data_IF_559404479400
#
_entry.id   IF_559404479400
#
_cell.length_a   1.000
_cell.length_b   1.000
_cell.length_c   1.000
_cell.angle_alpha   90.00
_cell.angle_beta   90.00
_cell.angle_gamma   90.00
#
_symmetry.space_group_name_H-M   'P 1'
#
loop_
_entity.id
_entity.type
_entity.pdbx_description
1 polymer ?
#
# COMPACT_ATOMS: atom_id res chain seq x y z
N UNK A 1 -23.28 -5.66 8.30
CA UNK A 1 -22.31 -6.19 8.14
C UNK A 1 -20.98 -5.75 8.32
N UNK A 2 -20.52 -6.09 9.79
CA UNK A 2 -19.24 -6.09 9.82
C UNK A 2 -18.25 -6.19 9.14
N UNK A 3 -17.56 -5.30 8.36
CA UNK A 3 -16.69 -5.26 7.68
C UNK A 3 -15.45 -5.00 8.10
N UNK A 4 -15.00 -6.73 8.35
CA UNK A 4 -13.67 -7.43 9.53
C UNK A 4 -12.69 -6.75 8.28
N UNK A 5 -11.50 -6.19 9.02
CA UNK A 5 -10.43 -5.17 9.02
C UNK A 5 -9.50 -6.73 8.82
N UNK A 6 -9.74 -8.33 9.40
CA UNK A 6 -8.79 -9.00 9.64
C UNK A 6 -8.90 -9.56 8.00
N UNK A 7 -9.98 -9.58 6.79
CA UNK A 7 -9.72 -9.99 5.69
C UNK A 7 -8.76 -9.41 4.83
N UNK A 8 -8.19 -8.07 5.67
CA UNK A 8 -6.78 -7.75 4.87
C UNK A 8 -6.09 -8.70 4.97
N UNK A 9 -6.18 -9.76 6.19
CA UNK A 9 -4.56 -10.22 6.13
C UNK A 9 -4.59 -11.29 4.93
N UNK A 10 -3.54 -11.64 4.25
CA UNK A 10 -3.11 -11.81 3.56
C UNK A 10 -1.65 -11.59 2.52
N UNK A 11 -1.87 -12.39 1.79
CA UNK A 11 -0.64 -11.85 0.72
C UNK A 11 -1.02 -11.41 -0.76
N UNK A 12 -0.63 -10.47 -1.07
CA UNK A 12 -1.41 -9.64 -2.15
C UNK A 12 -0.64 -9.22 -3.35
N UNK A 13 -0.90 -8.93 -4.68
CA UNK A 13 -0.21 -8.97 -6.18
C UNK A 13 -0.73 -8.31 -6.92
N UNK A 14 -0.05 -7.23 -7.26
CA UNK A 14 -1.00 -6.08 -8.37
C UNK A 14 -1.45 -6.94 -9.61
N UNK A 15 -2.32 -5.93 -9.61
CA UNK A 15 -3.14 -6.85 -10.92
C UNK A 15 -2.66 -6.12 -12.23
N UNK A 16 -1.84 -5.82 -12.81
CA UNK A 16 -1.31 -4.79 -14.23
C UNK A 16 -2.53 -4.18 -14.92
N UNK A 17 -3.55 -5.34 -14.99
CA UNK A 17 -4.69 -4.43 -15.79
C UNK A 17 -5.56 -3.85 -15.45
N UNK A 18 -5.78 -3.36 -14.25
CA UNK A 18 -6.49 -2.99 -13.82
C UNK A 18 -5.51 -1.41 -12.82
N UNK A 19 -5.01 -0.99 -13.71
CA UNK A 19 -4.01 0.59 -13.11
C UNK A 19 -4.73 1.56 -13.55
N UNK A 20 -4.57 2.94 -12.64
CA UNK A 20 -4.77 4.54 -13.15
C UNK A 20 -3.95 5.13 -12.52
N UNK A 21 -3.27 5.66 -13.15
CA UNK A 21 -1.82 6.31 -12.92
C UNK A 21 -0.66 5.90 -12.34
N UNK A 22 -0.51 4.76 -12.44
CA UNK A 22 0.51 3.70 -11.73
C UNK A 22 1.99 4.20 -11.96
N UNK A 23 2.22 5.00 -13.20
CA UNK A 23 3.53 5.38 -13.55
C UNK A 23 4.11 6.59 -12.50
N UNK A 24 3.09 7.36 -12.12
CA UNK A 24 2.96 8.88 -11.43
C UNK A 24 3.54 7.84 -9.77
N UNK A 25 2.69 6.93 -9.41
CA UNK A 25 2.81 6.27 -8.40
C UNK A 25 4.47 5.93 -7.92
N UNK A 26 4.84 5.20 -8.98
CA UNK A 26 5.88 4.78 -8.97
C UNK A 26 6.93 5.77 -9.09
N UNK A 27 6.70 6.79 -9.78
CA UNK A 27 7.62 8.08 -9.93
C UNK A 27 7.87 8.74 -8.55
N UNK A 28 6.57 8.67 -7.50
CA UNK A 28 6.72 9.48 -6.12
C UNK A 28 7.46 8.40 -5.21
N UNK A 29 7.71 7.48 -5.86
CA UNK A 29 8.07 6.12 -4.50
C UNK A 29 9.60 5.67 -5.43
N UNK A 30 9.62 7.08 -6.11
CA UNK A 30 11.49 6.92 -6.26
C UNK A 30 11.97 6.65 -7.35
N UNK A 31 11.07 5.52 -8.46
CA UNK A 31 11.76 4.85 -9.61
C UNK A 31 12.36 5.60 -10.50
N UNK A 32 13.31 5.07 -10.98
CA UNK A 32 13.98 5.43 -12.48
C UNK A 32 13.03 5.46 -13.62
N UNK A 33 12.96 6.54 -14.11
CA UNK A 33 12.57 6.10 -15.52
C UNK A 33 12.34 4.92 -16.00
N UNK A 34 14.10 4.30 -16.38
CA UNK A 34 14.86 3.02 -16.79
C UNK A 34 13.17 1.94 -15.82
N UNK A 35 13.70 1.94 -14.82
CA UNK A 35 12.62 1.37 -13.81
C UNK A 35 11.23 1.16 -13.72
N UNK A 36 10.85 2.46 -14.38
CA UNK A 36 9.22 2.54 -14.29
C UNK A 36 9.03 1.88 -15.76
N UNK A 37 9.86 2.16 -16.74
CA UNK A 37 9.44 1.42 -17.79
C UNK A 37 9.95 -0.11 -17.93
N UNK A 38 10.25 -0.86 -17.28
CA UNK A 38 10.56 -1.99 -17.18
C UNK A 38 9.39 -2.40 -15.99
N UNK A 39 8.84 -2.05 -15.31
CA UNK A 39 8.02 -2.30 -14.30
C UNK A 39 6.46 -2.41 -15.04
N UNK A 40 6.29 -1.50 -15.70
CA UNK A 40 5.26 -1.80 -16.99
C UNK A 40 5.18 -3.12 -18.41
N UNK A 41 6.63 -3.31 -18.72
CA UNK A 41 7.04 -4.65 -19.60
C UNK A 41 6.59 -5.55 -19.20
N UNK A 42 7.34 -5.41 -17.91
CA UNK A 42 7.36 -6.91 -17.56
C UNK A 42 6.34 -7.50 -16.55
N UNK A 43 5.22 -6.25 -16.16
CA UNK A 43 3.98 -6.22 -15.15
C UNK A 43 5.08 -6.82 -13.85
N UNK A 44 6.29 -5.78 -13.18
CA UNK A 44 6.89 -6.47 -12.02
C UNK A 44 6.06 -5.74 -11.09
N UNK A 45 5.45 -6.63 -10.24
CA UNK A 45 5.38 -5.75 -8.50
C UNK A 45 5.40 -6.96 -7.50
N UNK A 46 6.21 -6.05 -6.52
CA UNK A 46 5.93 -7.30 -4.91
C UNK A 46 5.02 -7.83 -4.96
N UNK A 47 5.25 -8.70 -3.95
CA UNK A 47 4.42 -8.93 -2.91
C UNK A 47 3.94 -8.40 -1.67
N UNK A 48 3.16 -8.14 -1.70
CA UNK A 48 2.36 -6.99 -0.20
C UNK A 48 1.79 -8.08 0.56
N UNK A 49 2.32 -8.18 1.96
CA UNK A 49 1.66 -9.03 3.04
C UNK A 49 1.11 -8.16 3.75
N UNK A 50 -0.29 -8.42 4.34
CA UNK A 50 -0.43 -7.43 5.66
C UNK A 50 -1.25 -8.85 6.62
N UNK A 51 -0.91 -8.28 7.77
CA UNK A 51 -0.85 -9.02 9.11
C UNK A 51 -1.57 -7.66 9.97
N UNK A 52 -3.00 -8.35 10.22
CA UNK A 52 -3.66 -7.95 11.11
C UNK A 52 -3.97 -8.32 12.56
N UNK A 53 -3.93 -7.99 13.43
CA UNK A 53 -3.66 -8.59 14.83
C UNK A 53 -4.16 -8.07 15.98
N UNK A 54 -5.89 -7.61 15.89
CA UNK A 54 -6.70 -6.73 16.97
C UNK A 54 -5.98 -5.44 16.15
N UNK A 55 -5.64 -4.65 17.23
CA UNK A 55 -5.65 -2.83 16.72
C UNK A 55 -4.12 -2.85 15.92
N UNK A 56 -3.01 -3.97 15.57
CA UNK A 56 -1.99 -3.67 14.70
C UNK A 56 -2.67 -4.31 13.52
N UNK A 57 -1.87 -3.67 12.52
CA UNK A 57 -1.47 -4.27 10.99
C UNK A 57 0.37 -4.22 11.02
N UNK A 58 0.45 -5.39 10.73
CA UNK A 58 1.96 -5.51 10.32
C UNK A 58 1.69 -5.36 8.54
N UNK A 59 2.67 -4.18 7.46
CA UNK A 59 3.08 -4.65 6.75
C UNK A 59 4.02 -5.06 5.99
N UNK A 60 4.49 -5.76 5.12
CA UNK A 60 5.77 -6.43 4.62
C UNK A 60 5.59 -5.99 3.60
N UNK A 61 6.84 -6.01 2.53
CA UNK A 61 7.09 -6.04 1.48
C UNK A 61 8.02 -6.99 0.48
N UNK A 62 7.74 -8.07 0.05
CA UNK A 62 8.71 -9.43 -0.76
C UNK A 62 9.64 -8.66 -2.08
N UNK A 63 10.40 -8.72 -2.64
CA UNK A 63 10.96 -8.35 -3.37
C UNK A 63 11.82 -10.29 -3.10
N UNK A 64 11.40 -11.72 -3.93
CA UNK A 64 11.41 -13.13 -4.09
C UNK A 64 11.00 -13.28 -2.74
N UNK A 65 12.07 -14.19 -1.81
CA UNK A 65 11.22 -14.46 -1.01
C UNK A 65 12.04 -13.82 0.62
N UNK A 66 12.70 -12.34 0.58
CA UNK A 66 12.82 -11.81 1.29
C UNK A 66 12.31 -10.60 1.78
N UNK A 67 11.87 -9.96 2.64
CA UNK A 67 11.34 -8.55 2.78
C UNK A 67 12.11 -7.81 2.79
N UNK A 68 12.00 -6.88 1.83
CA UNK A 68 12.69 -5.55 1.78
C UNK A 68 11.99 -4.46 2.19
N UNK A 69 11.09 -4.39 2.85
CA UNK A 69 10.27 -3.39 3.84
C UNK A 69 9.26 -4.18 4.89
N UNK A 70 9.12 -3.98 6.56
CA UNK A 70 8.68 -3.97 7.20
C UNK A 70 8.19 -3.22 7.83
N UNK A 71 7.04 -2.69 8.63
CA UNK A 71 6.24 -1.93 9.05
C UNK A 71 5.13 -2.88 10.43
N UNK A 72 4.80 -2.45 11.16
CA UNK A 72 4.05 -2.82 12.10
C UNK A 72 3.17 -1.08 13.07
N UNK A 73 1.90 -1.17 12.63
CA UNK A 73 1.67 -0.09 12.71
C UNK A 73 0.01 -0.54 13.58
N UNK A 74 -0.23 0.59 14.68
CA UNK A 74 -1.65 0.34 15.59
C UNK A 74 -2.19 1.79 15.24
N UNK A 75 -3.72 0.91 15.15
CA UNK A 75 -4.89 1.80 14.40
C UNK A 75 -5.05 2.93 15.38
N UNK A 76 -5.28 3.98 14.82
CA UNK A 76 -5.29 5.11 15.45
C UNK A 76 -4.30 6.08 15.89
N UNK A 77 -3.30 5.34 15.80
CA UNK A 77 -1.85 6.12 16.43
C UNK A 77 -1.03 6.83 15.65
N UNK A 78 -0.31 8.04 15.69
CA UNK A 78 0.76 8.48 14.22
C UNK A 78 1.96 7.97 14.80
N UNK A 79 2.80 7.42 14.05
CA UNK A 79 4.33 6.52 14.54
C UNK A 79 5.20 7.05 13.42
N UNK A 80 6.41 7.48 14.13
CA UNK A 80 7.26 7.86 13.40
C UNK A 80 8.19 5.79 12.86
N UNK A 81 8.15 5.99 11.64
CA UNK A 81 8.66 4.76 10.89
C UNK A 81 10.02 4.89 9.83
N UNK A 82 10.82 4.12 10.09
CA UNK A 82 12.26 4.10 9.26
C UNK A 82 11.76 3.55 8.49
N UNK A 83 12.07 3.70 7.13
CA UNK A 83 12.15 2.80 5.80
C UNK A 83 13.49 2.70 5.30
N UNK A 84 14.53 1.38 5.28
CA UNK A 84 15.35 1.53 4.22
C UNK A 84 14.91 2.38 2.92
N UNK A 85 15.34 2.83 2.11
CA UNK A 85 15.50 3.39 0.90
C UNK A 85 14.37 4.34 1.10
N UNK A 86 13.70 4.63 1.84
CA UNK A 86 12.67 5.69 2.14
C UNK A 86 12.37 6.91 3.13
N UNK A 87 13.91 5.84 3.67
CA UNK A 87 13.94 7.21 5.28
C UNK A 87 13.11 7.53 6.07
N UNK A 88 13.05 8.47 7.14
CA UNK A 88 12.02 8.64 7.75
C UNK A 88 10.69 9.05 7.41
N UNK A 89 9.32 8.59 8.03
CA UNK A 89 8.19 9.17 7.38
C UNK A 89 7.47 9.16 8.65
N UNK A 90 6.52 9.62 8.94
CA UNK A 90 5.12 9.47 9.52
C UNK A 90 4.26 8.81 9.17
N UNK A 91 3.78 7.74 9.77
CA UNK A 91 2.85 7.06 9.33
C UNK A 91 1.31 7.09 10.44
N UNK A 92 0.15 7.17 9.98
CA UNK A 92 -1.01 7.00 10.79
C UNK A 92 -1.91 6.11 10.05
N UNK A 93 -2.84 5.12 10.71
CA UNK A 93 -3.50 4.12 10.40
C UNK A 93 -4.83 4.15 10.67
N UNK A 94 -6.17 4.33 10.18
CA UNK A 94 -7.38 4.46 10.64
C UNK A 94 -7.97 3.61 10.08
N UNK A 95 -9.29 3.55 10.28
CA UNK A 95 -10.96 2.60 9.31
C UNK A 95 -11.79 4.06 9.55
N UNK A 96 -12.21 4.63 8.37
CA UNK A 96 -13.20 4.83 7.94
C UNK A 96 -14.66 4.24 8.71
N UNK A 97 -15.82 5.56 8.74
CA UNK A 97 -17.20 5.43 8.67
C UNK A 97 -17.47 3.75 8.41
N UNK A 98 -16.77 3.71 7.25
CA UNK A 98 -17.64 2.00 6.32
C UNK A 98 -15.98 1.27 6.29
N UNK A 99 -15.37 1.41 7.34
CA UNK A 99 -14.17 0.11 8.06
C UNK A 99 -13.49 0.00 6.65
N UNK A 100 -13.39 1.02 6.11
CA UNK A 100 -11.99 1.31 5.20
C UNK A 100 -10.98 1.10 6.01
N UNK A 101 -9.58 1.05 5.54
CA UNK A 101 -8.19 1.06 5.78
C UNK A 101 -7.81 2.48 5.13
N UNK A 102 -7.47 3.73 5.90
CA UNK A 102 -7.07 4.91 5.63
C UNK A 102 -5.58 5.38 6.59
N UNK A 103 -5.04 5.27 5.41
CA UNK A 103 -3.40 5.16 6.00
C UNK A 103 -3.15 6.54 5.11
N UNK A 104 -2.51 7.50 6.32
CA UNK A 104 -1.90 8.89 6.34
C UNK A 104 -0.36 8.62 6.50
N UNK A 105 0.58 8.62 5.38
CA UNK A 105 2.23 8.75 5.73
C UNK A 105 2.56 10.15 5.03
N UNK A 106 3.09 10.75 5.87
CA UNK A 106 3.78 12.28 5.61
C UNK A 106 5.64 11.75 5.72
N UNK A 107 6.58 12.84 4.35
CA UNK A 107 7.74 12.98 4.42
C UNK A 107 7.77 13.65 4.32
N UNK A 108 8.69 14.68 5.25
CA UNK A 108 8.62 16.63 4.91
C UNK A 108 7.48 17.26 4.79
N UNK A 109 7.48 17.59 3.40
CA UNK A 109 6.05 18.45 3.60
C UNK A 109 5.11 17.79 2.39
N UNK A 110 5.28 16.60 2.31
CA UNK A 110 4.53 15.69 1.19
C UNK A 110 3.83 14.36 1.97
N UNK A 111 2.59 14.58 1.63
CA UNK A 111 1.53 13.85 2.27
C UNK A 111 1.53 12.71 1.09
N UNK A 112 1.00 11.61 1.22
CA UNK A 112 0.72 10.53 0.59
C UNK A 112 -0.73 9.82 1.47
N UNK A 113 -2.06 9.72 1.10
CA UNK A 113 -3.01 9.04 1.93
C UNK A 113 -3.82 8.15 0.46
N UNK A 114 -3.57 6.91 1.53
CA UNK A 114 -3.82 5.40 0.94
C UNK A 114 -5.36 5.17 1.66
N UNK A 115 -5.85 4.75 0.63
CA UNK A 115 -7.63 4.19 1.11
C UNK A 115 -7.71 2.99 0.55
N UNK A 116 -8.19 1.93 0.95
CA UNK A 116 -8.36 0.60 1.03
C UNK A 116 -9.11 -0.21 1.32
N UNK A 117 -9.35 -1.49 0.70
CA UNK A 117 -10.85 -2.14 0.90
C UNK A 117 -11.09 -3.45 0.37
N UNK A 118 -11.67 -4.87 0.53
CA UNK A 118 -11.69 -5.67 -0.36
C UNK A 118 -13.21 -5.27 -0.84
N UNK A 119 -13.03 -5.59 -2.00
CA UNK A 119 -14.40 -5.72 -2.80
C UNK A 119 -15.32 -7.40 -2.75
N UNK A 120 -15.85 -6.87 -3.63
CA UNK A 120 -17.03 -8.22 -3.64
C UNK A 120 -16.50 -9.78 -4.56
N UNK A 121 -15.07 -9.31 -5.17
CA UNK A 121 -15.07 -9.98 -5.81
C UNK A 121 -13.51 -10.94 -4.90
N UNK A 122 -13.13 -10.43 -4.04
CA UNK A 122 -12.51 -10.73 -2.79
C UNK A 122 -10.92 -9.88 -3.08
N UNK A 123 -10.51 -8.85 -3.89
CA UNK A 123 -9.55 -8.20 -4.31
C UNK A 123 -10.05 -6.93 -3.21
N UNK A 124 -8.04 -7.04 -3.18
CA UNK A 124 -7.54 -5.32 -2.32
C UNK A 124 -7.72 -4.33 -3.62
N UNK A 125 -8.12 -3.36 -3.42
CA UNK A 125 -8.22 -2.34 -3.88
C UNK A 125 -7.98 -0.96 -3.25
N UNK A 126 -6.65 -0.38 -3.58
CA UNK A 126 -6.04 0.67 -3.34
C UNK A 126 -6.83 2.23 -3.96
N UNK A 127 -6.80 2.75 -3.55
CA UNK A 127 -6.80 4.16 -4.11
C UNK A 127 -6.12 5.31 -3.06
N UNK A 128 -4.96 5.92 -4.06
CA UNK A 128 -3.78 6.67 -3.66
C UNK A 128 -3.71 7.98 -3.85
N UNK A 129 -4.50 9.26 -3.18
CA UNK A 129 -3.64 10.19 -3.30
C UNK A 129 -2.28 10.47 -3.19
N UNK A 130 -1.92 10.86 -4.41
CA UNK A 130 -0.30 11.29 -4.18
C UNK A 130 0.38 12.54 -3.76
N UNK A 131 1.17 13.16 -3.57
CA UNK A 131 1.91 14.48 -3.45
C UNK A 131 1.52 15.39 -4.24
N UNK A 132 1.77 14.75 -5.59
CA UNK A 132 0.92 15.55 -6.76
C UNK A 132 -0.39 16.03 -6.93
N UNK A 133 -1.32 15.30 -6.30
CA UNK A 133 -2.67 15.55 -6.12
C UNK A 133 -3.39 14.87 -7.24
N UNK A 134 -2.64 14.00 -7.37
CA UNK A 134 -3.30 12.90 -8.51
C UNK A 134 -4.02 11.35 -7.69
N UNK A 135 -4.71 10.79 -8.19
CA UNK A 135 -5.26 9.52 -8.02
C UNK A 135 -4.69 8.63 -8.46
N UNK A 136 -3.61 7.29 -7.46
CA UNK A 136 -3.54 6.15 -8.19
C UNK A 136 -4.70 5.36 -7.65
N UNK A 137 -5.11 4.58 -8.70
CA UNK A 137 -5.81 3.60 -8.54
C UNK A 137 -5.04 2.39 -8.30
N UNK A 138 -5.34 0.82 -7.74
CA UNK A 138 -4.32 -0.22 -7.82
C UNK A 138 -5.03 -1.19 -7.10
N UNK A 139 -5.80 -2.36 -8.21
CA UNK A 139 -6.31 -3.59 -7.48
C UNK A 139 -4.89 -5.24 -7.25
N UNK A 140 -5.02 -5.24 -6.10
CA UNK A 140 -4.11 -6.35 -5.94
C UNK A 140 -5.35 -7.93 -6.01
N UNK A 141 -4.81 -8.73 -6.08
CA UNK A 141 -4.95 -9.91 -6.52
C UNK A 141 -4.46 -10.83 -4.92
N UNK A 142 -4.97 -11.58 -3.94
CA UNK A 142 -4.72 -12.68 -3.31
C UNK A 142 -3.55 -13.69 -3.75
N UNK A 143 -2.70 -13.85 -3.67
CA UNK A 143 -1.67 -14.78 -3.68
C UNK A 143 -1.78 -16.14 -3.07
N UNK A 144 -1.89 -17.32 -3.41
CA UNK A 144 -2.34 -18.36 -2.89
C UNK A 144 -0.81 -18.81 -2.57
#
# INVERSE_FOLDING_TARGET
MEKDIAQLTGRWRQDHSQDENYDEFLREHGLSWFGRMMVKLFKISPIEEYIVNGNQITYRQYHQQRPVADMTLTIGQPQNVHMEGFGHMETRVDLDEYGRLVTRTKKGNSEMVTTGRIDSQGRLELSILLPSGRTCRRVLQRVQ
#
